data_IF_310074351042
#
_entry.id   IF_310074351042
#
_cell.length_a   1.000
_cell.length_b   1.000
_cell.length_c   1.000
_cell.angle_alpha   90.00
_cell.angle_beta   90.00
_cell.angle_gamma   90.00
#
_symmetry.space_group_name_H-M   'P 1'
#
loop_
_entity.id
_entity.type
_entity.pdbx_description
1 polymer ?
#
# COMPACT_ATOMS: atom_id res chain seq x y z
N UNK A 1 10.52 -8.90 -31.64
CA UNK A 1 10.38 -9.09 -30.71
C UNK A 1 10.84 -7.81 -29.96
N UNK A 2 10.14 -6.25 -29.74
CA UNK A 2 11.18 -5.00 -28.67
C UNK A 2 10.79 -5.51 -27.32
N UNK A 3 12.17 -5.04 -26.88
CA UNK A 3 12.34 -4.82 -25.61
C UNK A 3 11.56 -3.72 -24.97
N UNK A 4 10.15 -4.18 -24.17
CA UNK A 4 9.45 -3.10 -23.30
C UNK A 4 10.50 -2.88 -22.45
N UNK A 5 11.69 -2.30 -22.61
CA UNK A 5 12.69 -1.29 -21.10
C UNK A 5 11.86 -0.63 -19.88
N UNK A 6 11.80 -1.22 -18.72
CA UNK A 6 11.65 -0.34 -17.80
C UNK A 6 12.29 0.34 -17.19
N UNK A 7 12.53 2.01 -17.71
CA UNK A 7 13.50 2.63 -16.63
C UNK A 7 13.29 2.93 -15.28
N UNK A 8 14.35 2.58 -14.43
CA UNK A 8 14.45 3.64 -13.01
C UNK A 8 14.81 4.32 -12.63
N UNK A 9 14.49 5.34 -12.40
CA UNK A 9 15.87 6.67 -11.89
C UNK A 9 15.31 7.11 -10.22
N UNK A 10 16.51 7.37 -9.66
CA UNK A 10 16.46 7.77 -8.52
C UNK A 10 16.41 8.69 -8.29
N UNK A 11 15.75 9.20 -7.05
CA UNK A 11 14.86 11.11 -7.07
C UNK A 11 15.92 11.24 -4.82
N UNK A 12 16.57 10.52 -4.83
CA UNK A 12 16.77 10.44 -3.57
C UNK A 12 15.90 10.73 -2.26
N UNK A 13 15.94 10.23 -1.08
CA UNK A 13 15.26 10.48 0.01
C UNK A 13 14.34 9.20 0.18
N UNK A 14 14.25 8.13 -0.60
CA UNK A 14 13.88 7.05 -0.73
C UNK A 14 13.04 6.73 -2.13
N UNK A 15 12.98 7.71 -2.76
CA UNK A 15 11.92 8.18 -3.99
C UNK A 15 12.33 7.49 -5.11
N UNK A 16 11.81 6.82 -6.25
CA UNK A 16 12.38 6.22 -6.96
C UNK A 16 10.86 6.86 -8.04
N UNK A 17 11.07 6.91 -9.72
CA UNK A 17 10.39 7.03 -10.92
C UNK A 17 10.57 5.89 -12.05
N UNK A 18 9.76 5.18 -12.25
CA UNK A 18 9.06 3.83 -13.07
C UNK A 18 8.77 4.59 -14.24
N UNK A 19 9.59 4.38 -15.17
CA UNK A 19 9.00 4.50 -16.82
C UNK A 19 8.79 3.60 -17.65
N UNK A 20 7.46 3.22 -18.13
CA UNK A 20 7.17 1.78 -19.31
C UNK A 20 7.67 2.02 -20.49
N UNK A 21 7.86 1.15 -21.02
CA UNK A 21 7.98 1.29 -22.53
C UNK A 21 6.86 2.27 -23.34
N UNK A 22 6.27 2.51 -23.03
CA UNK A 22 4.62 3.54 -23.96
C UNK A 22 5.20 5.24 -23.14
N UNK A 23 6.30 5.42 -22.09
CA UNK A 23 6.50 6.33 -21.73
C UNK A 23 5.81 6.91 -20.42
N UNK A 24 4.72 5.86 -19.97
CA UNK A 24 4.89 6.13 -18.73
C UNK A 24 4.96 6.18 -17.23
N UNK A 25 5.00 6.73 -16.41
CA UNK A 25 5.64 7.36 -15.53
C UNK A 25 5.32 7.15 -14.23
N UNK A 26 5.56 6.16 -13.00
CA UNK A 26 5.18 5.85 -11.42
C UNK A 26 5.82 6.69 -11.13
N UNK A 27 5.72 7.34 -10.21
CA UNK A 27 6.61 7.77 -8.95
C UNK A 27 6.83 6.68 -7.61
N UNK A 28 7.31 6.33 -6.75
CA UNK A 28 7.12 5.49 -5.72
C UNK A 28 7.88 6.02 -4.68
N UNK A 29 7.53 6.42 -3.04
CA UNK A 29 8.59 6.57 -2.05
C UNK A 29 8.29 5.62 -1.03
N UNK A 30 9.41 5.43 -0.43
CA UNK A 30 9.66 4.18 0.52
C UNK A 30 10.76 5.21 2.01
N UNK A 31 9.59 4.40 2.92
CA UNK A 31 10.39 4.34 4.34
C UNK A 31 11.86 3.89 4.40
N UNK A 32 12.52 4.26 5.35
CA UNK A 32 13.92 3.68 5.81
C UNK A 32 14.24 1.77 5.77
N UNK A 33 12.87 1.32 5.88
CA UNK A 33 12.87 -0.13 5.90
C UNK A 33 12.47 -0.71 4.44
N UNK A 34 12.24 0.05 3.31
CA UNK A 34 12.05 -0.05 1.87
C UNK A 34 10.16 -0.52 1.75
N UNK A 35 9.34 0.19 2.52
CA UNK A 35 8.03 -0.18 2.51
C UNK A 35 7.90 1.29 1.88
N UNK A 36 6.58 0.73 0.32
CA UNK A 36 6.19 1.68 -0.14
C UNK A 36 5.01 2.57 0.87
N UNK A 37 5.44 3.79 0.54
CA UNK A 37 4.52 5.05 1.89
C UNK A 37 3.51 6.29 0.86
N UNK A 38 4.09 5.89 -0.65
CA UNK A 38 3.37 6.73 -1.26
C UNK A 38 3.60 6.16 -2.93
N UNK A 39 2.60 5.95 -3.92
CA UNK A 39 2.52 6.00 -4.82
C UNK A 39 1.85 6.69 -6.09
N UNK A 40 2.50 7.74 -6.89
CA UNK A 40 1.87 8.25 -7.75
C UNK A 40 2.02 7.83 -9.28
N UNK A 41 0.32 7.55 -9.84
CA UNK A 41 0.41 6.69 -10.90
C UNK A 41 0.40 7.88 -12.06
N UNK A 42 0.60 7.55 -13.25
CA UNK A 42 0.96 8.52 -14.64
C UNK A 42 -0.16 9.66 -14.49
N UNK A 43 -1.55 9.28 -14.34
CA UNK A 43 -2.78 9.94 -14.23
C UNK A 43 -2.44 11.05 -13.04
N UNK A 44 -1.48 10.92 -12.27
CA UNK A 44 -1.43 11.91 -11.06
C UNK A 44 -2.11 11.18 -9.80
N UNK A 45 -3.02 10.16 -9.35
CA UNK A 45 -3.81 9.67 -8.79
C UNK A 45 -2.66 8.86 -7.83
N UNK A 46 -2.58 9.85 -6.42
CA UNK A 46 -2.01 9.19 -5.26
C UNK A 46 -2.49 8.31 -4.42
N UNK A 47 -1.49 6.91 -4.29
CA UNK A 47 -1.71 6.37 -3.25
C UNK A 47 -1.26 6.14 -2.07
N UNK A 48 -1.56 6.34 -0.39
CA UNK A 48 -1.06 6.33 0.51
C UNK A 48 -0.58 5.01 1.68
N UNK A 49 0.48 4.57 2.16
CA UNK A 49 0.21 3.68 2.80
C UNK A 49 1.27 3.70 4.02
N UNK A 50 0.45 3.18 5.11
CA UNK A 50 1.35 3.48 6.31
C UNK A 50 1.16 1.48 6.67
N UNK A 51 2.56 1.22 7.83
CA UNK A 51 3.01 0.14 7.95
C UNK A 51 2.87 0.33 9.72
N UNK A 52 2.41 -1.18 9.61
CA UNK A 52 2.76 -1.38 11.78
C UNK A 52 4.07 -2.26 11.64
N UNK A 53 5.00 -2.25 12.98
CA UNK A 53 6.41 -2.52 13.13
C UNK A 53 7.07 -3.71 12.73
N UNK A 54 5.98 -4.84 12.07
CA UNK A 54 6.09 -5.71 11.25
C UNK A 54 6.07 -5.41 9.92
N UNK A 55 5.75 -4.64 8.99
CA UNK A 55 6.01 -4.00 7.43
C UNK A 55 4.60 -4.68 7.23
N UNK A 56 3.47 -4.96 7.91
CA UNK A 56 1.99 -4.76 7.43
C UNK A 56 1.10 -3.51 7.30
N UNK A 57 0.50 -3.30 6.30
CA UNK A 57 -0.34 -2.21 5.92
C UNK A 57 -1.19 -1.82 6.91
N UNK A 58 -1.08 -1.15 7.89
CA UNK A 58 -2.45 -0.48 8.79
C UNK A 58 -3.53 0.43 8.38
N UNK A 59 -3.01 1.47 7.27
CA UNK A 59 -4.13 2.32 6.72
C UNK A 59 -3.40 1.83 4.74
N UNK A 60 -3.97 2.31 4.26
CA UNK A 60 -4.08 2.38 2.49
C UNK A 60 -5.09 3.83 2.58
N UNK A 61 -4.81 4.61 1.75
CA UNK A 61 -5.75 5.88 1.32
C UNK A 61 -5.58 5.69 -0.28
N UNK A 62 -6.57 5.43 -1.06
CA UNK A 62 -6.38 5.54 -2.43
C UNK A 62 -6.48 6.57 -3.04
N UNK A 63 -6.66 6.94 -4.48
CA UNK A 63 -6.20 8.13 -5.71
C UNK A 63 -7.83 9.32 -5.16
N UNK A 64 -8.84 8.02 -5.27
CA UNK A 64 -10.34 8.97 -4.72
C UNK A 64 -10.44 9.05 -3.27
N UNK A 65 -9.31 9.27 -1.95
CA UNK A 65 -9.19 9.26 -0.88
C UNK A 65 -10.46 8.21 -0.22
N UNK A 66 -10.12 7.20 -0.52
CA UNK A 66 -11.30 6.20 0.28
C UNK A 66 -10.03 5.35 0.72
N UNK A 67 -10.18 5.39 2.54
CA UNK A 67 -9.30 5.00 3.34
C UNK A 67 -9.73 3.62 3.67
N UNK A 68 -8.86 2.27 3.60
CA UNK A 68 -8.87 1.28 4.03
C UNK A 68 -8.02 0.84 5.30
N UNK A 69 -8.42 0.80 6.43
CA UNK A 69 -7.72 0.22 7.95
C UNK A 69 -7.42 -1.40 8.09
N UNK A 70 -6.68 -1.54 8.40
CA UNK A 70 -6.17 -3.05 8.79
C UNK A 70 -5.93 -3.07 10.52
N UNK A 71 -6.89 -3.85 10.97
CA UNK A 71 -6.05 -3.88 12.71
C UNK A 71 -5.47 -5.79 12.57
N UNK A 72 -4.69 -5.53 13.15
CA UNK A 72 -4.01 -6.94 13.50
C UNK A 72 -4.19 -7.37 14.96
N UNK A 73 -3.78 -8.89 15.40
CA UNK A 73 -3.52 -9.40 16.45
C UNK A 73 -2.03 -8.73 17.11
N UNK A 74 -2.06 -9.23 18.61
CA UNK A 74 -1.33 -8.55 18.89
C UNK A 74 0.23 -9.30 18.65
N UNK A 75 0.69 -10.25 17.86
CA UNK A 75 1.53 -10.36 17.43
C UNK A 75 2.36 -9.84 16.15
N UNK A 76 0.78 -8.45 15.53
CA UNK A 76 1.14 -7.65 14.10
C UNK A 76 1.06 -8.47 13.22
N UNK A 77 0.84 -9.55 12.69
CA UNK A 77 0.93 -10.36 11.89
C UNK A 77 -0.31 -10.97 10.95
N UNK A 78 -1.37 -10.72 12.02
CA UNK A 78 -2.27 -11.42 11.54
C UNK A 78 -3.54 -10.59 11.68
N UNK A 79 -4.30 -10.28 10.33
CA UNK A 79 -4.74 -9.32 10.36
C UNK A 79 -6.53 -9.77 11.19
N UNK A 80 -6.74 -9.00 12.04
CA UNK A 80 -7.95 -9.37 13.11
C UNK A 80 -9.29 -8.43 12.69
N UNK A 81 -9.23 -7.48 11.43
CA UNK A 81 -10.35 -6.42 11.58
C UNK A 81 -9.76 -6.39 9.82
N UNK A 82 -10.32 -5.72 9.01
CA UNK A 82 -10.52 -4.94 7.96
C UNK A 82 -11.44 -3.71 7.31
N UNK A 83 -11.59 -2.72 7.83
CA UNK A 83 -12.54 -1.22 7.86
C UNK A 83 -12.40 -0.89 6.32
N UNK A 84 -12.80 -1.28 5.04
CA UNK A 84 -12.93 -0.22 4.14
C UNK A 84 -14.14 0.54 4.09
N UNK A 85 -13.54 1.99 3.17
CA UNK A 85 -14.22 3.06 3.33
C UNK A 85 -14.42 3.87 4.54
N UNK A 86 -13.56 3.78 5.41
CA UNK A 86 -13.38 4.03 6.50
C UNK A 86 -13.92 5.57 6.28
N UNK A 87 -14.87 5.99 7.40
CA UNK A 87 -15.36 7.06 7.59
C UNK A 87 -16.81 7.67 6.49
N UNK A 88 -16.93 7.10 5.86
CA UNK A 88 -17.79 6.75 4.79
C UNK A 88 -19.34 6.96 5.05
N UNK A 89 -19.86 7.00 4.06
CA UNK A 89 -21.35 5.99 4.54
C UNK A 89 -21.48 4.90 3.78
N UNK A 90 -20.50 4.34 3.07
CA UNK A 90 -20.56 3.07 2.52
C UNK A 90 -19.29 2.14 3.02
N UNK A 91 -19.05 2.33 4.75
CA UNK A 91 -18.17 1.34 5.09
C UNK A 91 -18.38 0.43 5.41
N UNK A 92 -17.79 -0.72 5.44
CA UNK A 92 -17.44 -1.79 5.77
C UNK A 92 -16.64 -2.48 6.94
N UNK A 93 -16.96 -3.56 7.22
CA UNK A 93 -15.73 -3.74 8.89
C UNK A 93 -16.30 -5.46 8.09
N UNK A 94 -15.45 -6.17 8.09
CA UNK A 94 -14.79 -7.61 8.12
C UNK A 94 -13.98 -8.14 9.38
N UNK A 95 -14.50 -8.81 10.30
CA UNK A 95 -13.63 -9.39 11.16
C UNK A 95 -13.44 -10.90 11.03
N UNK A 96 -11.96 -10.89 11.12
CA UNK A 96 -11.30 -12.65 11.19
C UNK A 96 -11.05 -13.06 12.94
N UNK A 97 -12.11 -13.86 12.60
CA UNK A 97 -11.49 -15.12 13.81
C UNK A 97 -10.37 -15.93 13.58
N UNK A 98 -9.20 -15.93 14.25
CA UNK A 98 -8.64 -17.34 14.31
C UNK A 98 -9.13 -18.18 15.08
N UNK A 99 -8.92 -19.71 15.24
CA UNK A 99 -9.02 -20.59 16.13
C UNK A 99 -7.95 -21.33 15.46
N UNK A 100 -6.56 -21.32 16.59
CA UNK A 100 -5.73 -22.60 17.01
C UNK A 100 -6.02 -23.22 16.93
N UNK A 101 -5.32 -24.43 15.70
CA UNK A 101 -5.45 -25.82 15.57
C UNK A 101 -4.87 -26.29 17.05
N UNK A 102 -5.61 -27.05 17.87
CA UNK A 102 -4.97 -27.83 18.78
C UNK A 102 -3.87 -28.16 17.90
N UNK A 103 -2.81 -28.27 18.45
CA UNK A 103 -1.78 -29.65 18.01
C UNK A 103 -1.87 -30.77 18.78
#
# INVERSE_FOLDING_TARGET
TGSKTLTVGYLGGGARILTDADGNTTKEYRDTWDNLTKRIDPEGGITQYSYNTNGKPINITDAENSATAISYDPSGSLPTQITRAQGSADQTVTTFNYTTRAS
#
